data_IF_678909375639
#
_entry.id   IF_678909375639
#
_cell.length_a   1.000
_cell.length_b   1.000
_cell.length_c   1.000
_cell.angle_alpha   90.00
_cell.angle_beta   90.00
_cell.angle_gamma   90.00
#
_symmetry.space_group_name_H-M   'P 1'
#
loop_
_entity.id
_entity.type
_entity.pdbx_description
1 polymer ?
#
# COMPACT_ATOMS: atom_id res chain seq x y z
N UNK A 1 -19.43 42.74 -40.53
CA UNK A 1 -18.19 41.81 -39.54
C UNK A 1 -18.47 41.79 -37.98
N UNK A 2 -19.42 40.52 -38.00
CA UNK A 2 -19.55 40.42 -36.55
C UNK A 2 -20.06 38.67 -36.55
N UNK A 3 -19.10 37.89 -37.29
CA UNK A 3 -19.32 36.34 -37.14
C UNK A 3 -17.74 35.94 -36.89
N UNK A 4 -17.02 36.29 -36.09
CA UNK A 4 -15.57 36.04 -35.79
C UNK A 4 -15.31 35.48 -34.33
N UNK A 5 -16.24 36.51 -33.33
CA UNK A 5 -15.94 35.96 -32.02
C UNK A 5 -16.88 34.60 -31.50
N UNK A 6 -17.53 33.92 -31.95
CA UNK A 6 -18.29 32.64 -31.39
C UNK A 6 -17.52 31.18 -32.10
N UNK A 7 -16.83 31.40 -32.94
CA UNK A 7 -16.00 30.74 -33.41
C UNK A 7 -14.83 30.39 -32.32
N UNK A 8 -14.59 31.41 -31.45
CA UNK A 8 -13.09 31.19 -30.55
C UNK A 8 -13.76 30.80 -29.43
N UNK A 9 -14.61 30.72 -29.31
CA UNK A 9 -15.29 30.44 -27.49
C UNK A 9 -15.83 28.75 -27.82
N UNK A 10 -16.34 28.09 -28.98
CA UNK A 10 -16.01 26.58 -28.99
C UNK A 10 -14.95 25.72 -29.18
N UNK A 11 -13.64 26.34 -29.57
CA UNK A 11 -12.70 26.09 -29.18
C UNK A 11 -11.61 25.55 -28.30
N UNK A 12 -12.44 26.28 -27.18
CA UNK A 12 -12.50 25.88 -25.66
C UNK A 12 -12.32 24.99 -24.96
N UNK A 13 -13.54 24.44 -25.55
CA UNK A 13 -13.96 23.11 -24.44
C UNK A 13 -13.57 21.76 -25.08
N UNK A 14 -12.70 21.45 -25.80
CA UNK A 14 -12.17 20.25 -26.30
C UNK A 14 -11.36 19.32 -25.74
N UNK A 15 -10.97 20.09 -24.32
CA UNK A 15 -9.67 19.33 -23.51
C UNK A 15 -10.56 18.92 -22.03
N UNK A 16 -11.31 17.75 -22.55
CA UNK A 16 -11.46 17.06 -21.41
C UNK A 16 -11.73 15.75 -22.03
N UNK A 17 -10.30 15.22 -22.31
CA UNK A 17 -9.67 13.85 -22.88
C UNK A 17 -10.10 12.74 -21.25
N UNK A 18 -11.65 12.72 -21.32
CA UNK A 18 -11.55 11.68 -20.16
C UNK A 18 -10.79 10.20 -20.07
N UNK A 19 -10.21 9.83 -19.30
CA UNK A 19 -8.95 8.51 -19.12
C UNK A 19 -10.07 7.69 -18.89
N UNK A 20 -10.74 6.95 -20.32
CA UNK A 20 -11.49 6.03 -20.02
C UNK A 20 -11.07 5.17 -19.20
N UNK A 21 -11.99 4.32 -18.51
CA UNK A 21 -12.38 3.01 -17.88
C UNK A 21 -12.67 1.98 -18.74
N UNK A 22 -11.43 1.06 -19.56
CA UNK A 22 -11.78 0.04 -20.20
C UNK A 22 -12.34 -0.81 -19.38
N UNK A 23 -13.77 -1.31 -20.40
CA UNK A 23 -14.64 -1.99 -20.15
C UNK A 23 -14.28 -3.96 -20.44
N UNK A 24 -13.33 -4.19 -19.03
CA UNK A 24 -12.63 -5.39 -19.54
C UNK A 24 -13.59 -6.50 -19.12
N UNK A 25 -14.06 -7.51 -19.85
CA UNK A 25 -13.92 -8.73 -19.71
C UNK A 25 -13.11 -9.96 -19.67
N UNK A 26 -13.05 -10.31 -18.48
CA UNK A 26 -11.38 -11.70 -18.23
C UNK A 26 -12.79 -12.60 -18.52
N UNK A 27 -12.70 -14.00 -18.80
CA UNK A 27 -13.05 -14.87 -18.89
C UNK A 27 -12.16 -16.37 -19.21
N UNK A 28 -12.72 -17.54 -18.54
CA UNK A 28 -11.88 -18.84 -18.45
C UNK A 28 -12.39 -19.86 -18.12
N UNK A 29 -11.21 -20.72 -18.18
CA UNK A 29 -11.54 -22.20 -17.03
C UNK A 29 -10.45 -22.14 -16.45
N UNK A 30 -10.73 -22.53 -14.88
CA UNK A 30 -9.36 -23.57 -14.40
C UNK A 30 -9.30 -24.92 -14.07
N UNK A 31 -8.83 -25.56 -14.10
CA UNK A 31 -8.86 -26.84 -14.31
C UNK A 31 -7.51 -27.61 -13.10
N UNK A 32 -7.66 -28.26 -12.61
CA UNK A 32 -6.60 -29.41 -11.84
C UNK A 32 -5.67 -30.06 -12.95
N UNK A 33 -4.74 -29.58 -12.36
CA UNK A 33 -2.98 -29.98 -13.87
C UNK A 33 -2.93 -31.16 -13.30
N UNK A 34 -3.24 -31.56 -12.30
CA UNK A 34 -3.43 -33.80 -12.00
C UNK A 34 -4.27 -34.39 -12.45
N UNK A 35 -5.12 -33.96 -12.60
CA UNK A 35 -6.62 -35.09 -12.90
C UNK A 35 -7.14 -34.19 -14.13
N UNK A 36 -6.82 -33.30 -14.82
CA UNK A 36 -7.36 -32.63 -15.85
C UNK A 36 -9.00 -32.25 -15.38
N UNK A 37 -9.46 -32.31 -14.69
CA UNK A 37 -10.86 -32.21 -13.82
C UNK A 37 -11.11 -30.66 -13.56
N UNK A 38 -12.28 -29.96 -13.80
CA UNK A 38 -12.52 -28.77 -13.64
C UNK A 38 -12.26 -28.37 -11.80
N UNK A 39 -12.03 -27.16 -11.94
CA UNK A 39 -12.28 -26.91 -10.38
C UNK A 39 -13.02 -25.61 -10.29
N UNK A 40 -13.98 -26.19 -9.61
CA UNK A 40 -15.54 -25.42 -9.06
C UNK A 40 -14.70 -24.72 -7.74
N UNK A 41 -15.55 -23.42 -7.41
CA UNK A 41 -15.30 -22.28 -6.97
C UNK A 41 -13.79 -22.15 -6.45
N UNK A 42 -12.96 -22.22 -7.11
CA UNK A 42 -11.70 -21.10 -7.63
C UNK A 42 -12.09 -19.82 -7.77
N UNK A 43 -10.82 -19.21 -7.09
CA UNK A 43 -11.00 -17.46 -6.86
C UNK A 43 -10.11 -16.73 -8.53
N UNK A 44 -10.44 -16.02 -8.86
CA UNK A 44 -10.10 -15.48 -9.79
C UNK A 44 -10.02 -13.37 -9.42
N UNK A 45 -9.45 -13.03 -9.09
CA UNK A 45 -9.28 -11.85 -8.81
C UNK A 45 -7.94 -10.72 -8.73
N UNK A 46 -8.35 -9.24 -9.31
CA UNK A 46 -6.77 -8.42 -9.29
C UNK A 46 -6.57 -8.21 -8.02
N UNK A 47 -5.46 -7.78 -7.81
CA UNK A 47 -4.47 -8.04 -7.04
C UNK A 47 -4.86 -6.41 -6.01
N UNK A 48 -4.85 -6.57 -5.37
CA UNK A 48 -4.78 -5.26 -4.40
C UNK A 48 -6.49 -4.77 -4.09
N UNK A 49 -7.64 -5.41 -4.97
CA UNK A 49 -8.93 -4.73 -4.56
C UNK A 49 -10.21 -5.95 -4.14
N UNK A 50 -11.17 -5.50 -4.24
CA UNK A 50 -12.43 -6.14 -3.80
C UNK A 50 -13.05 -6.92 -4.74
N UNK A 51 -12.11 -7.20 -6.35
CA UNK A 51 -12.78 -7.49 -7.55
C UNK A 51 -12.17 -8.99 -7.75
N UNK A 52 -13.42 -9.81 -7.11
CA UNK A 52 -13.19 -11.44 -7.37
C UNK A 52 -14.48 -11.76 -8.00
N UNK A 53 -13.72 -12.71 -9.05
CA UNK A 53 -14.82 -13.88 -9.78
C UNK A 53 -14.64 -15.20 -8.78
N UNK A 54 -15.72 -16.24 -8.75
CA UNK A 54 -15.53 -17.47 -8.57
C UNK A 54 -15.82 -18.41 -9.75
N UNK A 55 -15.18 -19.72 -10.27
CA UNK A 55 -15.64 -20.69 -10.89
C UNK A 55 -16.65 -21.14 -10.88
N UNK A 56 -17.75 -21.33 -11.78
CA UNK A 56 -19.06 -22.33 -11.48
C UNK A 56 -18.33 -24.08 -11.67
N UNK A 57 -19.37 -24.93 -11.82
CA UNK A 57 -19.19 -26.35 -11.46
C UNK A 57 -18.07 -26.69 -12.98
N UNK A 58 -18.19 -26.24 -13.88
CA UNK A 58 -17.34 -26.69 -15.28
C UNK A 58 -16.17 -25.79 -15.34
N UNK A 59 -15.56 -25.18 -13.88
CA UNK A 59 -14.54 -24.44 -13.57
C UNK A 59 -14.62 -23.23 -14.42
N UNK A 60 -15.59 -22.84 -15.20
CA UNK A 60 -15.81 -21.41 -15.72
C UNK A 60 -15.58 -20.49 -14.56
N UNK A 61 -14.87 -19.17 -15.19
CA UNK A 61 -15.50 -17.88 -15.00
C UNK A 61 -15.68 -16.84 -15.62
N UNK A 62 -15.91 -15.85 -15.45
CA UNK A 62 -15.93 -14.41 -15.97
C UNK A 62 -16.50 -13.13 -14.97
N UNK A 63 -15.27 -12.27 -15.25
CA UNK A 63 -14.78 -11.26 -14.58
C UNK A 63 -15.45 -9.78 -15.34
N UNK A 64 -16.19 -9.19 -15.41
CA UNK A 64 -16.96 -8.07 -15.81
C UNK A 64 -16.54 -6.93 -14.81
N UNK A 65 -15.72 -5.95 -15.22
CA UNK A 65 -15.73 -4.90 -14.66
C UNK A 65 -14.69 -3.94 -14.99
N UNK A 66 -15.03 -2.60 -14.59
CA UNK A 66 -14.38 -1.36 -15.52
C UNK A 66 -12.84 -1.45 -14.18
N UNK A 67 -12.01 -1.39 -15.20
CA UNK A 67 -10.25 -1.70 -14.58
C UNK A 67 -9.60 -0.60 -15.57
N UNK A 68 -8.70 0.32 -14.63
CA UNK A 68 -8.05 1.16 -15.08
C UNK A 68 -6.96 0.45 -16.12
N UNK A 69 -6.47 1.07 -16.99
CA UNK A 69 -5.49 0.88 -18.30
C UNK A 69 -4.13 0.94 -17.43
N UNK A 70 -3.41 -0.03 -17.89
CA UNK A 70 -2.18 -0.65 -17.34
C UNK A 70 -1.64 -1.95 -16.76
N UNK A 71 -0.58 -2.25 -16.44
CA UNK A 71 -0.40 -3.35 -15.41
C UNK A 71 -1.11 -3.95 -14.70
N UNK A 72 -1.20 -5.25 -14.60
CA UNK A 72 -2.28 -5.36 -13.37
C UNK A 72 -1.57 -6.83 -12.89
N UNK A 73 -1.92 -7.33 -11.75
CA UNK A 73 -1.45 -8.52 -11.01
C UNK A 73 -3.09 -9.11 -11.10
N UNK A 74 -3.45 -10.32 -11.93
CA UNK A 74 -4.49 -11.55 -11.85
C UNK A 74 -3.91 -12.56 -11.06
N UNK A 75 -4.79 -12.87 -10.49
CA UNK A 75 -4.32 -14.09 -9.17
C UNK A 75 -5.69 -14.86 -9.47
N UNK A 76 -4.90 -16.05 -9.44
CA UNK A 76 -5.96 -17.35 -9.17
C UNK A 76 -5.62 -18.30 -8.58
N UNK A 77 -6.66 -18.85 -7.25
CA UNK A 77 -6.47 -19.59 -6.25
C UNK A 77 -7.20 -20.65 -5.83
N UNK A 78 -6.99 -21.94 -5.41
CA UNK A 78 -8.09 -22.57 -4.97
C UNK A 78 -7.50 -23.35 -3.35
N UNK A 79 -8.46 -23.37 -2.82
CA UNK A 79 -8.37 -23.63 -1.28
C UNK A 79 -6.94 -25.32 -1.56
N UNK A 80 -5.79 -25.45 -1.44
CA UNK A 80 -5.35 -26.95 -1.50
C UNK A 80 -4.77 -26.88 -2.95
N UNK A 81 -4.59 -25.80 -3.64
CA UNK A 81 -3.43 -25.39 -4.76
C UNK A 81 -2.57 -24.80 -4.59
N UNK A 82 -1.38 -24.75 -5.76
CA UNK A 82 -0.46 -23.45 -5.72
C UNK A 82 -1.37 -22.48 -6.49
N UNK A 83 -0.81 -21.16 -6.03
CA UNK A 83 -1.94 -19.62 -6.47
C UNK A 83 -1.25 -19.48 -8.02
N UNK A 84 -1.53 -19.38 -8.70
CA UNK A 84 -1.10 -18.82 -10.11
C UNK A 84 -0.91 -17.11 -10.13
N UNK A 85 -0.09 -16.76 -10.30
CA UNK A 85 0.28 -15.17 -10.21
C UNK A 85 0.52 -14.68 -12.08
N UNK A 86 -0.65 -14.24 -12.87
CA UNK A 86 -0.72 -13.59 -14.27
C UNK A 86 0.14 -12.14 -14.09
N UNK A 87 0.73 -11.86 -14.79
CA UNK A 87 0.97 -10.41 -15.21
C UNK A 87 -0.30 -10.19 -16.22
N UNK A 88 -0.77 -8.73 -16.30
CA UNK A 88 -1.40 -8.58 -17.62
C UNK A 88 -1.36 -7.21 -18.13
N UNK A 89 -1.33 -6.95 -18.67
CA UNK A 89 -1.48 -5.39 -19.71
C UNK A 89 -2.68 -5.32 -20.58
N UNK A 90 -3.85 -4.02 -19.61
CA UNK A 90 -5.04 -3.77 -19.57
C UNK A 90 -4.65 -2.62 -20.98
N UNK A 91 -5.25 -2.76 -21.90
CA UNK A 91 -5.30 -1.49 -23.06
C UNK A 91 -6.53 -1.48 -23.43
N UNK A 92 -7.16 -0.33 -23.41
CA UNK A 92 -8.43 -0.75 -24.34
C UNK A 92 -9.74 -1.32 -23.97
N UNK A 93 -11.02 -1.55 -24.17
CA UNK A 93 -11.90 -2.68 -24.03
C UNK A 93 -12.13 -3.89 -24.59
N UNK A 94 -10.85 -4.30 -23.55
CA UNK A 94 -10.25 -5.95 -24.40
C UNK A 94 -11.07 -6.54 -23.79
N UNK A 95 -11.46 -8.22 -24.39
CA UNK A 95 -11.89 -9.50 -23.72
C UNK A 95 -10.23 -10.25 -23.77
N UNK A 96 -10.19 -10.55 -22.60
CA UNK A 96 -8.91 -11.61 -22.61
C UNK A 96 -9.72 -12.88 -21.67
N UNK A 97 -8.75 -14.03 -22.45
CA UNK A 97 -9.10 -15.46 -22.17
C UNK A 97 -8.21 -16.35 -21.09
N UNK A 98 -8.33 -17.05 -20.76
CA UNK A 98 -7.27 -17.72 -19.85
C UNK A 98 -7.78 -19.18 -19.78
N UNK A 99 -6.89 -20.11 -19.71
CA UNK A 99 -7.17 -21.48 -19.79
C UNK A 99 -5.82 -21.68 -18.45
N UNK A 100 -5.95 -22.10 -17.22
CA UNK A 100 -5.31 -21.78 -16.23
C UNK A 100 -5.27 -23.84 -15.60
N UNK A 101 -4.59 -23.96 -15.37
CA UNK A 101 -3.90 -24.82 -14.55
C UNK A 101 -3.25 -25.16 -13.38
N UNK A 102 -4.24 -25.18 -11.99
CA UNK A 102 -3.58 -25.16 -10.56
C UNK A 102 -2.71 -26.82 -10.26
N UNK A 103 -2.22 -26.49 -9.91
CA UNK A 103 -1.03 -27.42 -9.28
C UNK A 103 -1.18 -27.49 -7.51
N UNK A 104 -1.56 -29.04 -7.78
CA UNK A 104 -1.92 -29.46 -5.84
C UNK A 104 -0.98 -29.31 -5.41
N UNK A 105 -1.24 -28.29 -4.12
CA UNK A 105 -0.22 -28.58 -3.25
C UNK A 105 0.36 -29.93 -2.59
N UNK A 106 1.54 -30.20 -2.54
CA UNK A 106 1.89 -31.49 -1.91
C UNK A 106 1.69 -30.84 -0.36
N UNK A 107 0.58 -32.09 0.31
CA UNK A 107 0.24 -31.99 1.58
C UNK A 107 1.18 -32.33 2.47
N UNK A 108 2.24 -31.40 2.67
CA UNK A 108 3.26 -31.95 3.86
C UNK A 108 2.78 -31.72 5.59
N UNK A 109 2.11 -32.69 6.14
CA UNK A 109 1.52 -33.08 7.27
C UNK A 109 2.75 -32.79 8.01
N UNK A 110 2.68 -31.42 8.41
CA UNK A 110 3.23 -31.18 9.61
C UNK A 110 2.92 -31.33 10.69
N UNK A 111 3.36 -32.52 11.56
CA UNK A 111 2.59 -32.40 13.23
C UNK A 111 3.32 -32.01 13.54
N UNK A 112 4.05 -30.44 13.33
CA UNK A 112 4.95 -29.51 14.16
C UNK A 112 4.80 -28.46 14.47
N UNK A 113 3.16 -27.75 14.46
CA UNK A 113 2.91 -26.43 14.18
C UNK A 113 2.43 -25.73 15.93
N UNK A 114 2.22 -26.75 16.78
CA UNK A 114 1.24 -26.49 18.25
C UNK A 114 2.44 -25.97 18.84
N UNK A 115 3.97 -26.90 18.90
CA UNK A 115 5.22 -26.63 19.64
C UNK A 115 6.08 -25.40 19.20
N UNK A 116 5.79 -25.25 17.69
CA UNK A 116 6.98 -24.08 17.49
C UNK A 116 5.98 -22.82 17.72
N UNK A 117 4.68 -22.70 18.12
CA UNK A 117 4.01 -21.12 18.31
C UNK A 117 4.46 -20.83 19.71
N UNK A 118 4.88 -21.88 20.70
CA UNK A 118 5.01 -21.46 21.78
C UNK A 118 6.68 -21.36 22.39
N UNK A 119 7.53 -21.58 21.34
CA UNK A 119 9.00 -21.17 21.28
C UNK A 119 9.18 -19.70 21.12
N UNK A 120 9.73 -19.20 22.30
CA UNK A 120 10.33 -17.86 22.63
C UNK A 120 10.99 -17.19 21.35
N UNK A 121 11.88 -17.85 20.28
CA UNK A 121 12.30 -17.58 19.14
C UNK A 121 10.96 -17.33 18.11
N UNK A 122 10.27 -17.91 17.82
CA UNK A 122 9.46 -17.83 16.73
C UNK A 122 8.57 -16.74 17.84
N UNK A 123 8.03 -16.51 18.98
CA UNK A 123 6.91 -15.55 19.52
C UNK A 123 7.90 -14.33 19.16
N UNK A 124 9.10 -14.25 19.22
CA UNK A 124 9.78 -12.38 19.45
C UNK A 124 10.13 -13.04 17.77
N UNK A 125 10.12 -13.65 16.64
CA UNK A 125 9.84 -13.25 15.49
C UNK A 125 8.90 -12.96 14.59
N UNK A 126 7.51 -13.73 15.47
CA UNK A 126 6.35 -13.39 14.84
C UNK A 126 6.01 -11.89 15.92
N UNK A 127 6.39 -11.32 16.51
CA UNK A 127 6.23 -10.43 16.93
C UNK A 127 7.17 -8.60 16.17
N UNK A 128 7.95 -9.09 15.94
CA UNK A 128 8.85 -8.70 14.66
C UNK A 128 8.14 -8.62 13.66
N UNK A 129 7.73 -9.75 12.92
CA UNK A 129 7.08 -9.54 11.56
C UNK A 129 5.64 -8.93 11.35
N UNK A 130 4.94 -8.94 12.61
CA UNK A 130 3.67 -8.37 12.64
C UNK A 130 4.00 -6.88 12.61
N UNK A 131 4.85 -6.23 13.62
CA UNK A 131 5.28 -4.84 13.31
C UNK A 131 5.63 -4.40 11.92
N UNK A 132 6.54 -4.93 11.32
CA UNK A 132 7.14 -4.74 10.24
C UNK A 132 6.18 -4.98 8.74
N UNK A 133 5.50 -6.06 9.09
CA UNK A 133 4.20 -6.06 7.73
C UNK A 133 2.78 -5.22 8.36
N UNK A 134 2.11 -5.30 9.27
CA UNK A 134 0.70 -4.80 9.68
C UNK A 134 1.07 -3.24 9.95
N UNK A 135 2.22 -2.79 10.15
CA UNK A 135 3.13 -1.85 10.98
C UNK A 135 2.34 -0.99 12.33
N UNK A 136 2.72 -0.12 13.39
CA UNK A 136 2.65 0.18 14.72
C UNK A 136 0.89 1.04 14.34
N UNK A 137 0.28 2.00 13.85
CA UNK A 137 -0.32 2.68 13.53
C UNK A 137 -1.56 2.06 14.80
N UNK A 138 -2.66 3.25 15.05
CA UNK A 138 -4.00 2.76 15.38
C UNK A 138 -4.44 1.81 14.55
N UNK A 139 -4.74 1.78 13.19
CA UNK A 139 -5.40 0.69 12.11
C UNK A 139 -4.87 -0.70 12.38
N UNK A 140 -3.21 -0.78 12.55
CA UNK A 140 -2.57 -2.05 12.77
C UNK A 140 -2.99 -2.11 13.78
N UNK A 141 -3.02 -1.84 14.68
CA UNK A 141 -3.26 -2.33 16.35
C UNK A 141 -4.78 -3.15 16.32
N UNK A 142 -5.48 -3.10 14.94
CA UNK A 142 -6.93 -3.55 15.24
C UNK A 142 -6.88 -5.06 14.12
N UNK A 143 -5.65 -4.78 13.69
CA UNK A 143 -5.35 -6.28 12.41
C UNK A 143 -5.19 -7.33 13.68
N UNK A 144 -5.96 -8.21 12.95
CA UNK A 144 -5.76 -9.92 13.61
C UNK A 144 -5.01 -11.08 12.51
N UNK A 145 -4.23 -11.38 12.63
CA UNK A 145 -3.53 -12.33 11.76
C UNK A 145 -4.40 -13.97 12.21
N UNK A 146 -5.38 -14.13 11.90
CA UNK A 146 -5.82 -15.40 11.85
C UNK A 146 -5.40 -16.63 11.36
N UNK A 147 -4.66 -16.69 10.94
CA UNK A 147 -3.57 -18.00 10.67
C UNK A 147 -1.78 -18.29 10.96
N UNK A 148 -1.61 -17.39 12.17
CA UNK A 148 -0.09 -17.18 11.90
C UNK A 148 0.90 -18.12 12.16
N UNK A 149 0.79 -20.02 12.16
CA UNK A 149 1.10 -20.58 12.13
C UNK A 149 1.47 -21.29 10.79
N UNK A 150 1.01 -20.55 9.91
CA UNK A 150 1.95 -20.72 8.58
C UNK A 150 2.77 -20.22 8.01
N UNK A 151 3.38 -19.45 9.30
CA UNK A 151 4.82 -18.79 9.42
C UNK A 151 5.96 -19.39 9.17
N UNK A 152 6.95 -19.26 8.48
CA UNK A 152 8.35 -20.04 8.78
C UNK A 152 8.96 -18.76 8.61
N UNK A 153 10.00 -18.87 9.85
CA UNK A 153 10.86 -17.45 10.31
C UNK A 153 12.25 -18.23 10.28
N UNK A 154 13.29 -17.65 9.19
CA UNK A 154 14.74 -17.83 9.63
C UNK A 154 15.48 -16.83 9.53
N UNK A 155 16.11 -16.81 10.57
CA UNK A 155 17.20 -15.53 11.23
C UNK A 155 18.88 -15.95 10.76
N UNK A 156 19.32 -14.93 9.89
CA UNK A 156 20.87 -15.30 9.79
C UNK A 156 21.27 -14.00 9.61
N UNK A 157 22.39 -13.68 11.05
CA UNK A 157 22.99 -12.57 10.80
C UNK A 157 22.29 -10.93 11.12
N UNK A 158 21.44 -11.30 11.46
CA UNK A 158 20.60 -10.15 12.55
C UNK A 158 18.90 -10.03 10.91
N UNK A 159 19.16 -10.80 9.86
CA UNK A 159 18.15 -10.84 8.98
C UNK A 159 17.07 -11.77 9.41
N UNK A 160 16.16 -11.25 9.10
CA UNK A 160 15.02 -12.05 9.39
C UNK A 160 14.18 -12.34 8.10
N UNK A 161 14.38 -13.34 7.75
CA UNK A 161 13.34 -13.66 6.65
C UNK A 161 11.82 -14.65 6.72
N UNK A 162 10.82 -14.69 5.98
CA UNK A 162 9.12 -15.08 6.83
C UNK A 162 9.07 -15.51 5.26
N UNK A 163 8.46 -17.10 5.19
CA UNK A 163 7.58 -17.62 4.30
C UNK A 163 6.45 -17.80 4.59
N UNK A 164 5.53 -17.86 4.09
CA UNK A 164 4.17 -18.87 4.27
C UNK A 164 3.76 -20.11 3.57
N UNK A 165 3.27 -20.81 4.18
CA UNK A 165 2.51 -22.14 3.33
C UNK A 165 1.32 -21.72 3.07
N UNK A 166 1.03 -20.81 1.97
CA UNK A 166 -0.69 -20.31 1.92
C UNK A 166 -0.87 -19.26 2.09
N UNK A 167 -1.83 -18.54 1.91
CA UNK A 167 -2.12 -17.32 1.83
C UNK A 167 -2.69 -16.90 3.74
N UNK A 168 -1.69 -15.91 3.66
CA UNK A 168 -2.63 -15.20 5.42
C UNK A 168 -3.70 -14.92 5.13
N UNK A 169 -4.63 -15.14 6.56
CA UNK A 169 -5.66 -14.32 6.57
C UNK A 169 -5.73 -13.21 7.57
N UNK A 170 -5.84 -11.80 7.45
CA UNK A 170 -6.02 -10.84 8.35
C UNK A 170 -7.51 -10.14 8.25
N UNK A 171 -7.88 -10.24 9.87
CA UNK A 171 -9.11 -8.95 10.03
C UNK A 171 -8.97 -7.83 10.63
N UNK A 172 -8.85 -7.25 9.43
CA UNK A 172 -8.62 -5.86 9.66
C UNK A 172 -10.24 -5.12 10.44
N UNK A 173 -10.54 -4.83 11.29
CA UNK A 173 -11.37 -4.87 12.15
C UNK A 173 -11.43 -2.91 11.67
N UNK A 174 -10.28 -2.56 12.11
CA UNK A 174 -10.25 -1.02 12.27
C UNK A 174 -10.66 -0.31 10.53
N UNK A 175 -10.89 -1.04 9.85
CA UNK A 175 -11.00 -0.85 8.18
C UNK A 175 -12.54 -0.91 7.61
N UNK A 176 -12.71 -2.81 8.33
CA UNK A 176 -14.04 -3.26 8.12
C UNK A 176 -13.70 -4.23 6.99
N UNK A 177 -12.48 -5.01 6.69
CA UNK A 177 -11.87 -6.11 5.79
C UNK A 177 -11.38 -7.00 6.37
N UNK A 178 -11.73 -8.40 5.75
CA UNK A 178 -10.88 -9.21 6.01
C UNK A 178 -9.72 -9.23 4.31
N UNK A 179 -8.32 -9.30 4.88
CA UNK A 179 -7.13 -9.11 4.14
C UNK A 179 -6.76 -10.62 4.08
N UNK A 180 -6.65 -11.19 2.63
CA UNK A 180 -5.98 -12.29 1.80
C UNK A 180 -4.58 -11.82 1.95
N UNK A 181 -3.69 -12.78 1.88
CA UNK A 181 -1.96 -12.06 1.48
C UNK A 181 -1.61 -13.32 1.18
N UNK A 182 -0.87 -13.45 -0.18
CA UNK A 182 0.14 -14.39 -0.43
C UNK A 182 1.22 -13.86 -0.64
N UNK A 183 2.21 -14.35 0.62
CA UNK A 183 3.61 -13.70 0.79
C UNK A 183 4.60 -14.19 -0.06
N UNK A 184 4.97 -13.69 -1.29
CA UNK A 184 5.88 -13.57 -2.12
C UNK A 184 7.27 -13.38 -1.24
N UNK A 185 7.58 -12.70 -0.72
CA UNK A 185 8.95 -12.16 -0.04
C UNK A 185 9.03 -11.28 1.14
N UNK A 186 9.28 -11.84 2.25
CA UNK A 186 9.71 -10.57 3.25
C UNK A 186 10.93 -10.99 3.93
N UNK A 187 11.73 -9.88 4.15
CA UNK A 187 13.02 -9.59 4.86
C UNK A 187 12.95 -8.49 5.20
N UNK A 188 13.62 -8.44 7.05
CA UNK A 188 14.21 -8.04 7.97
C UNK A 188 15.30 -7.72 8.42
N UNK A 189 15.83 -6.54 8.17
CA UNK A 189 17.54 -6.44 8.83
C UNK A 189 17.07 -5.03 9.69
N UNK A 190 17.36 -4.67 10.68
CA UNK A 190 16.69 -3.61 11.84
C UNK A 190 15.84 -3.43 11.67
N UNK A 191 15.76 -2.06 11.19
CA UNK A 191 14.57 -0.84 10.58
C UNK A 191 14.04 -1.49 9.28
N UNK A 192 14.95 -1.82 8.42
CA UNK A 192 15.11 -1.71 7.03
C UNK A 192 14.01 -2.89 6.59
N UNK A 193 12.61 -2.92 6.08
CA UNK A 193 11.91 -3.81 6.24
C UNK A 193 11.26 -4.04 4.39
N UNK A 194 11.43 -5.00 3.63
CA UNK A 194 10.96 -5.52 2.78
C UNK A 194 10.19 -6.38 2.32
N UNK A 195 9.49 -6.29 1.56
CA UNK A 195 8.10 -7.32 1.05
C UNK A 195 6.98 -6.87 0.06
N UNK A 196 6.75 -8.11 -0.51
CA UNK A 196 5.82 -8.38 -1.38
C UNK A 196 5.41 -9.32 -1.29
N UNK A 197 3.71 -8.94 -1.45
CA UNK A 197 2.26 -9.44 -1.47
C UNK A 197 1.50 -9.52 -2.69
N UNK A 198 0.50 -10.04 -3.02
CA UNK A 198 -0.61 -10.13 -3.74
C UNK A 198 -1.52 -10.49 -2.91
N UNK A 199 -2.66 -9.52 -2.81
CA UNK A 199 -4.10 -8.94 -1.69
C UNK A 199 -4.96 -9.50 -2.22
N UNK A 200 -6.20 -9.69 -1.58
CA UNK A 200 -7.54 -9.90 -1.99
C UNK A 200 -8.30 -9.80 -0.81
N UNK A 201 -9.15 -8.12 -1.06
CA UNK A 201 -9.91 -7.89 -0.21
C UNK A 201 -11.08 -8.10 0.14
N UNK A 202 -12.00 -8.33 1.47
CA UNK A 202 -13.20 -8.51 1.55
C UNK A 202 -13.66 -8.03 1.99
N UNK A 203 -14.91 -7.12 1.80
CA UNK A 203 -15.66 -6.05 3.32
C UNK A 203 -16.26 -7.14 3.73
N UNK A 204 -16.04 -6.33 5.07
CA UNK A 204 -16.88 -7.08 6.34
C UNK A 204 -17.98 -6.26 6.57
N UNK A 205 -19.13 -7.63 7.03
CA UNK A 205 -20.62 -6.65 7.33
C UNK A 205 -20.55 -6.34 8.35
N UNK A 206 -20.87 -5.27 8.35
CA UNK A 206 -21.15 -4.39 10.29
C UNK A 206 -22.07 -4.66 11.14
N UNK A 207 -21.76 -4.81 12.16
CA UNK A 207 -22.79 -5.22 13.06
C UNK A 207 -23.78 -4.64 13.48
N UNK A 208 -23.54 -2.77 13.44
CA UNK A 208 -24.50 -1.67 12.91
C UNK A 208 -24.51 -0.65 12.21
N UNK A 209 -24.98 0.13 12.07
CA UNK A 209 -25.06 1.29 11.70
C UNK A 209 -23.78 2.20 11.76
N UNK A 210 -23.84 2.54 13.27
CA UNK A 210 -22.20 3.22 14.01
C UNK A 210 -21.08 2.54 12.67
N UNK A 211 -20.87 1.27 13.58
CA UNK A 211 -19.85 0.49 12.93
C UNK A 211 -19.70 0.71 11.35
N UNK A 212 -20.63 0.54 10.39
CA UNK A 212 -20.36 1.25 9.39
C UNK A 212 -20.38 2.54 8.95
N UNK A 213 -20.41 3.82 9.64
CA UNK A 213 -20.30 5.18 9.88
C UNK A 213 -19.09 5.22 10.32
N UNK A 214 -18.87 4.53 10.96
CA UNK A 214 -17.17 4.32 11.84
C UNK A 214 -15.93 3.62 10.83
N UNK A 215 -16.17 2.74 10.26
CA UNK A 215 -15.63 2.14 8.94
C UNK A 215 -15.48 2.95 8.07
N UNK A 216 -16.36 4.10 7.51
CA UNK A 216 -16.40 5.04 6.78
C UNK A 216 -15.50 5.81 6.57
N UNK A 217 -15.55 6.55 7.81
CA UNK A 217 -14.63 7.96 8.55
C UNK A 217 -13.21 7.53 8.55
N UNK A 218 -13.44 5.96 8.79
CA UNK A 218 -11.74 5.13 9.03
C UNK A 218 -11.27 5.36 7.88
N UNK A 219 -11.87 4.70 6.70
CA UNK A 219 -11.14 4.49 5.23
C UNK A 219 -10.89 5.95 4.68
N UNK A 220 -12.04 6.75 4.72
CA UNK A 220 -11.67 8.31 4.65
C UNK A 220 -10.18 9.01 4.82
N UNK A 221 -10.05 8.66 6.41
CA UNK A 221 -8.90 9.33 7.06
C UNK A 221 -7.89 8.52 6.83
N UNK A 222 -7.99 6.98 6.29
CA UNK A 222 -6.35 6.32 5.84
C UNK A 222 -6.13 6.89 4.36
N UNK A 223 -7.35 7.52 3.57
CA UNK A 223 -6.96 7.62 2.54
C UNK A 223 -6.04 9.15 2.38
N UNK A 224 -7.03 10.30 2.86
CA UNK A 224 -6.42 11.28 2.98
C UNK A 224 -4.94 11.72 3.61
N UNK A 225 -4.27 12.02 2.71
CA UNK A 225 -2.91 12.09 3.00
C UNK A 225 -1.78 11.43 3.18
N UNK A 226 -2.00 9.89 2.57
CA UNK A 226 -1.59 8.31 1.95
C UNK A 226 -0.93 9.13 0.63
N UNK A 227 0.06 8.12 -0.12
CA UNK A 227 0.38 8.81 -1.06
C UNK A 227 -0.42 8.48 -2.29
N UNK A 228 -1.42 7.87 -2.02
CA UNK A 228 -2.42 7.80 -3.04
C UNK A 228 -3.18 9.00 -3.38
N UNK A 229 -3.29 9.45 -2.06
CA UNK A 229 -4.06 10.90 -2.22
C UNK A 229 -3.26 12.08 -2.57
N UNK A 230 -1.64 11.83 -2.55
CA UNK A 230 -0.99 12.68 -2.48
C UNK A 230 -0.84 12.74 -4.40
N UNK A 231 -0.58 11.30 -5.63
CA UNK A 231 -0.90 11.36 -6.55
C UNK A 231 -1.90 11.51 -7.50
N UNK A 232 -3.23 11.63 -6.73
CA UNK A 232 -4.19 12.14 -7.26
C UNK A 232 -4.55 13.22 -7.47
N UNK A 233 -4.22 14.19 -6.47
CA UNK A 233 -4.24 15.55 -6.27
C UNK A 233 -2.99 16.20 -6.69
N UNK A 234 -1.93 15.35 -7.49
CA UNK A 234 -0.63 15.73 -8.44
C UNK A 234 -1.30 16.26 -9.54
N UNK A 235 -1.82 14.68 -10.48
CA UNK A 235 -2.19 14.35 -11.84
C UNK A 235 -3.90 15.47 -12.02
N UNK A 236 -4.65 15.65 -10.82
CA UNK A 236 -5.51 16.70 -11.04
C UNK A 236 -5.25 18.38 -10.91
N UNK A 237 -4.03 18.55 -10.86
CA UNK A 237 -3.64 19.98 -10.47
C UNK A 237 -4.01 20.64 -9.09
N UNK A 238 -4.60 19.42 -7.97
CA UNK A 238 -5.37 19.65 -6.79
C UNK A 238 -4.15 20.00 -5.60
N UNK A 239 -2.47 19.73 -5.34
CA UNK A 239 -1.89 19.59 -4.84
C UNK A 239 -2.38 20.79 -3.59
N UNK A 240 -2.26 21.86 -3.94
CA UNK A 240 -2.74 22.85 -2.71
C UNK A 240 -4.03 22.85 -2.15
N UNK A 241 -4.94 22.47 -3.05
CA UNK A 241 -5.98 22.28 -2.65
C UNK A 241 -6.52 21.36 -1.62
N UNK A 242 -5.70 20.17 -2.39
CA UNK A 242 -5.86 19.33 -0.92
C UNK A 242 -4.97 19.31 0.31
N UNK A 243 -4.41 20.66 0.48
CA UNK A 243 -3.61 20.46 1.79
C UNK A 243 -1.95 19.96 1.31
N UNK A 244 -1.43 19.77 0.41
CA UNK A 244 0.23 19.17 0.28
C UNK A 244 1.12 20.44 -0.01
N UNK A 245 2.18 20.15 0.53
CA UNK A 245 2.80 20.79 0.41
C UNK A 245 4.18 20.30 -0.08
N UNK A 246 5.26 20.41 -1.52
CA UNK A 246 5.93 19.69 -1.76
C UNK A 246 7.45 20.34 -2.28
N UNK A 247 8.23 19.71 -1.96
CA UNK A 247 9.60 19.87 -1.91
C UNK A 247 10.71 18.85 -2.46
N UNK A 248 11.54 19.43 -3.13
CA UNK A 248 12.54 18.46 -3.39
C UNK A 248 14.21 18.21 -3.20
N UNK A 249 14.88 17.98 -3.10
CA UNK A 249 16.19 17.32 -2.74
C UNK A 249 17.41 16.41 -3.35
N UNK A 250 18.86 16.62 -3.57
CA UNK A 250 19.58 16.02 -3.67
C UNK A 250 19.33 14.72 -2.79
N UNK A 251 19.36 15.03 -1.60
CA UNK A 251 19.68 14.41 -0.03
C UNK A 251 18.86 13.80 -0.16
N UNK A 252 19.40 12.11 0.24
CA UNK A 252 18.52 10.72 0.72
C UNK A 252 18.09 11.12 2.12
N UNK A 253 17.07 11.10 2.53
CA UNK A 253 16.16 11.15 3.73
C UNK A 253 16.76 9.85 4.66
N UNK A 254 17.76 9.04 3.89
CA UNK A 254 17.84 7.71 4.95
C UNK A 254 19.73 8.14 5.29
N UNK A 255 20.19 9.10 4.68
CA UNK A 255 21.41 9.45 4.63
C UNK A 255 21.48 10.65 5.44
N UNK A 256 20.93 11.75 5.32
CA UNK A 256 21.39 12.82 5.22
C UNK A 256 19.99 13.12 6.40
N UNK A 257 20.55 13.51 8.04
CA UNK A 257 19.86 13.62 9.17
C UNK A 257 18.72 14.89 8.53
N UNK A 258 19.24 16.03 8.24
CA UNK A 258 18.11 17.31 7.31
C UNK A 258 18.71 17.40 5.98
N UNK A 259 17.99 16.91 5.12
CA UNK A 259 18.26 17.01 3.65
C UNK A 259 17.41 18.52 3.34
N UNK A 260 18.61 19.28 2.37
CA UNK A 260 18.65 20.18 1.73
C UNK A 260 17.06 20.44 0.91
N UNK A 261 15.92 20.98 0.91
CA UNK A 261 14.80 20.99 0.52
C UNK A 261 14.87 22.60 -0.75
N UNK A 262 14.28 22.39 -1.89
CA UNK A 262 13.61 23.67 -2.52
C UNK A 262 12.12 23.45 -2.91
N UNK A 263 11.87 24.29 -3.41
CA UNK A 263 10.33 24.40 -3.90
C UNK A 263 10.35 23.57 -5.25
N UNK A 264 9.58 23.23 -6.17
CA UNK A 264 9.31 22.57 -7.15
C UNK A 264 8.30 22.98 -7.73
N UNK A 265 8.46 22.82 -9.60
CA UNK A 265 6.67 23.17 -10.27
C UNK A 265 6.62 21.80 -10.08
N UNK A 266 5.02 21.84 -9.98
CA UNK A 266 4.22 20.28 -9.78
C UNK A 266 4.41 19.57 -11.19
N UNK A 267 4.18 20.77 -12.98
CA UNK A 267 4.49 19.47 -13.93
C UNK A 267 5.85 19.22 -13.87
N UNK A 268 6.54 19.37 -13.30
CA UNK A 268 7.86 18.47 -13.12
C UNK A 268 7.58 17.15 -12.61
N UNK A 269 7.26 17.11 -12.04
CA UNK A 269 6.69 15.89 -11.07
C UNK A 269 5.59 14.60 -11.53
N UNK A 270 4.82 15.24 -13.11
CA UNK A 270 4.04 14.55 -13.65
C UNK A 270 4.43 14.54 -15.02
N UNK A 271 3.92 13.48 -15.11
CA UNK A 271 3.71 13.86 -17.30
C UNK A 271 2.46 12.47 -17.34
N UNK A 272 1.47 13.43 -18.60
CA UNK A 272 0.42 12.53 -19.13
C UNK A 272 1.15 12.58 -20.99
N UNK A 273 0.62 11.21 -21.51
CA UNK A 273 0.43 10.86 -22.52
C UNK A 273 -0.55 10.52 -23.10
N UNK A 274 -0.51 9.22 -23.98
CA UNK A 274 -1.52 8.53 -24.68
C UNK A 274 -1.44 7.42 -24.04
N UNK A 275 -0.23 6.92 -23.33
CA UNK A 275 0.44 5.74 -23.14
C UNK A 275 -0.73 5.52 -21.58
N UNK A 276 -1.10 7.06 -20.89
CA UNK A 276 -1.75 7.33 -19.58
C UNK A 276 -0.66 8.46 -18.67
N UNK A 277 -1.23 7.97 -17.05
CA UNK A 277 -0.45 9.42 -16.29
C UNK A 277 1.12 8.29 -15.67
N UNK A 278 1.96 9.56 -15.32
CA UNK A 278 3.58 8.90 -14.98
C UNK A 278 3.68 9.44 -13.95
N UNK A 279 4.39 9.31 -12.10
CA UNK A 279 5.18 9.86 -11.53
C UNK A 279 6.81 10.08 -12.55
N UNK A 280 7.00 11.27 -12.42
CA UNK A 280 8.54 11.62 -12.70
C UNK A 280 9.35 11.93 -12.05
N UNK A 281 10.54 12.14 -11.11
CA UNK A 281 11.66 13.14 -10.28
C UNK A 281 12.86 12.19 -10.88
N UNK A 282 13.71 12.89 -10.98
CA UNK A 282 15.39 12.58 -10.58
C UNK A 282 15.90 13.47 -9.29
N UNK A 283 15.06 13.10 -8.19
CA UNK A 283 15.30 13.83 -6.77
C UNK A 283 13.97 13.15 -5.51
N UNK A 284 14.37 13.38 -4.47
CA UNK A 284 13.97 12.84 -3.56
C UNK A 284 12.80 13.85 -3.33
N UNK A 285 11.45 13.75 -3.78
CA UNK A 285 10.19 14.32 -3.30
C UNK A 285 9.76 14.27 -2.21
N UNK A 286 9.87 15.41 -1.33
CA UNK A 286 9.35 15.64 0.11
C UNK A 286 8.26 15.57 0.17
N UNK A 287 6.83 15.30 0.75
CA UNK A 287 5.38 16.07 0.71
C UNK A 287 5.44 16.05 2.15
N UNK A 288 4.03 17.21 2.49
CA UNK A 288 4.01 17.37 3.47
C UNK A 288 2.28 16.95 3.30
N UNK A 289 1.84 17.05 4.18
CA UNK A 289 0.23 16.94 3.99
C UNK A 289 -0.46 18.05 5.20
N UNK A 290 -0.88 19.15 5.01
CA UNK A 290 -0.72 20.19 6.30
C UNK A 290 -2.28 19.98 6.76
N UNK A 291 -3.29 19.30 6.17
CA UNK A 291 -4.41 19.54 6.81
C UNK A 291 -4.23 18.24 8.04
N UNK A 292 -3.51 17.44 8.57
CA UNK A 292 -3.06 16.95 9.61
C UNK A 292 -1.77 16.54 10.35
N UNK A 293 -1.73 16.41 11.48
CA UNK A 293 -0.47 16.49 12.37
C UNK A 293 -0.25 14.90 12.69
N UNK A 294 0.94 15.09 12.88
CA UNK A 294 1.53 13.39 12.95
C UNK A 294 1.15 12.60 14.59
N UNK A 295 0.96 11.42 14.40
CA UNK A 295 -0.21 10.28 15.03
C UNK A 295 1.30 10.31 16.23
N UNK A 296 0.84 10.21 17.90
CA UNK A 296 1.91 9.67 18.33
C UNK A 296 2.20 8.59 17.93
N UNK A 297 1.75 7.78 17.61
CA UNK A 297 2.33 6.01 17.24
C UNK A 297 3.69 5.96 16.03
N UNK A 298 3.27 7.17 14.91
CA UNK A 298 4.66 7.41 14.29
C UNK A 298 5.59 8.09 15.05
N UNK A 299 5.62 8.58 15.62
CA UNK A 299 6.63 9.33 16.53
C UNK A 299 7.45 8.26 17.61
N UNK A 300 6.87 7.54 18.10
CA UNK A 300 7.00 6.46 18.85
C UNK A 300 7.77 5.38 18.00
N UNK A 301 7.50 5.13 16.76
CA UNK A 301 7.92 4.71 15.54
C UNK A 301 9.36 5.31 15.43
N UNK A 302 9.48 6.58 14.82
CA UNK A 302 10.91 7.12 14.06
C UNK A 302 11.90 7.19 15.48
N UNK A 303 11.38 7.31 16.82
CA UNK A 303 12.11 6.96 17.84
C UNK A 303 12.38 6.16 17.93
N UNK A 304 12.16 4.48 18.61
CA UNK A 304 12.09 3.49 18.03
C UNK A 304 13.79 3.52 17.08
N UNK A 305 13.20 3.70 15.80
CA UNK A 305 14.39 3.81 14.68
C UNK A 305 14.99 4.40 15.18
N UNK A 306 15.13 6.08 15.69
CA UNK A 306 16.38 6.61 16.49
C UNK A 306 17.17 5.59 17.35
N UNK A 307 16.40 5.01 18.26
CA UNK A 307 17.46 4.74 19.43
C UNK A 307 17.83 3.22 18.95
N UNK A 308 17.72 2.38 17.96
CA UNK A 308 18.65 1.39 17.16
C UNK A 308 19.69 2.36 16.31
N UNK A 309 19.54 3.45 15.29
CA UNK A 309 20.68 4.29 15.40
C UNK A 309 21.06 4.77 16.10
N UNK A 310 22.43 4.44 16.82
CA UNK A 310 23.53 4.99 17.54
C UNK A 310 23.75 6.66 17.08
N UNK A 311 23.03 7.22 16.07
CA UNK A 311 22.79 9.09 15.78
C UNK A 311 22.54 9.70 16.70
N UNK A 312 21.78 9.40 18.14
CA UNK A 312 21.23 10.17 18.79
C UNK A 312 22.08 10.04 20.13
N UNK A 313 23.18 9.65 19.94
CA UNK A 313 23.95 9.22 20.99
C UNK A 313 24.37 11.25 21.54
N UNK A 314 23.98 11.93 21.82
CA UNK A 314 24.00 13.70 22.81
C UNK A 314 25.13 12.70 23.72
N UNK A 315 26.56 13.21 22.92
CA UNK A 315 27.83 13.39 23.69
C UNK A 315 28.53 12.07 24.64
N UNK A 316 28.16 10.84 24.13
CA UNK A 316 29.03 9.54 25.04
C UNK A 316 28.20 9.65 26.54
N UNK A 317 27.19 10.13 26.72
CA UNK A 317 26.78 9.91 28.32
C UNK A 317 25.53 8.54 27.90
N UNK A 318 25.46 7.86 29.40
CA UNK A 318 24.11 6.97 28.74
C UNK A 318 22.70 7.97 28.66
N UNK A 319 22.23 7.67 28.40
CA UNK A 319 20.62 8.25 28.59
C UNK A 319 20.36 7.52 30.29
N UNK A 320 19.39 8.43 30.64
CA UNK A 320 18.73 8.30 32.33
C UNK A 320 16.93 8.36 32.06
N UNK A 321 16.66 7.59 33.28
CA UNK A 321 15.37 8.42 33.20
C UNK A 321 14.77 9.35 33.46
N UNK A 322 13.74 9.60 32.12
CA UNK A 322 13.79 11.37 32.07
C UNK A 322 14.64 12.52 30.99
N UNK A 323 15.33 11.68 30.56
CA UNK A 323 15.93 12.34 29.55
C UNK A 323 15.02 12.83 28.10
N UNK A 324 15.59 13.97 27.66
CA UNK A 324 14.58 14.08 26.63
C UNK A 324 15.38 13.66 25.04
N UNK A 325 14.93 12.88 24.10
CA UNK A 325 15.55 13.09 22.57
C UNK A 325 14.99 13.42 21.88
N UNK A 326 15.76 14.18 21.26
CA UNK A 326 15.71 14.86 20.10
C UNK A 326 15.24 14.34 18.92
N UNK A 327 13.85 14.00 18.34
CA UNK A 327 13.56 13.15 17.02
C UNK A 327 14.13 14.12 15.39
N UNK A 328 15.22 14.83 15.90
CA UNK A 328 15.89 15.64 14.76
C UNK A 328 15.01 16.40 14.19
N UNK A 329 13.99 16.69 14.51
CA UNK A 329 13.41 17.67 13.97
C UNK A 329 12.97 19.04 15.27
N UNK A 330 13.30 19.92 15.31
CA UNK A 330 13.64 21.20 16.44
C UNK A 330 12.45 21.25 17.34
N UNK A 331 11.13 20.36 16.89
CA UNK A 331 9.78 20.74 17.56
C UNK A 331 9.10 19.52 18.48
N UNK A 332 10.14 18.43 18.34
CA UNK A 332 9.03 16.98 18.97
C UNK A 332 10.51 16.27 20.09
N UNK A 333 10.44 16.34 21.07
CA UNK A 333 10.88 15.59 22.22
C UNK A 333 9.93 14.66 22.69
N UNK A 334 10.97 13.46 23.11
CA UNK A 334 10.44 12.47 23.73
C UNK A 334 11.25 12.11 25.10
N UNK A 335 10.30 11.96 26.01
CA UNK A 335 11.28 11.37 27.07
C UNK A 335 12.06 10.08 26.97
N UNK A 336 12.96 9.50 27.35
CA UNK A 336 13.68 8.31 27.23
C UNK A 336 13.07 7.19 26.89
N UNK A 337 11.98 7.31 27.52
CA UNK A 337 11.01 6.36 28.26
C UNK A 337 9.56 5.95 26.72
N UNK A 338 9.79 6.64 25.88
CA UNK A 338 8.84 7.19 24.69
C UNK A 338 7.36 7.04 25.35
N UNK A 339 7.41 7.94 26.68
CA UNK A 339 5.57 7.84 27.26
C UNK A 339 4.98 9.42 26.83
N UNK A 340 6.16 10.31 27.39
CA UNK A 340 5.66 11.37 27.20
C UNK A 340 6.45 12.25 25.54
N UNK A 341 5.36 13.02 24.97
CA UNK A 341 5.64 13.77 23.98
C UNK A 341 5.50 15.23 24.18
N UNK A 342 6.55 16.08 24.44
CA UNK A 342 6.80 17.47 24.06
C UNK A 342 6.60 17.98 22.47
N UNK A 343 5.55 19.11 22.44
CA UNK A 343 5.36 19.28 21.24
C UNK A 343 5.79 20.45 21.00
N UNK A 344 6.56 21.79 20.16
CA UNK A 344 6.80 22.93 20.23
C UNK A 344 6.27 23.69 19.35
N UNK A 345 5.73 23.01 18.16
CA UNK A 345 4.57 23.58 17.00
C UNK A 345 4.23 22.51 16.31
N UNK A 346 3.37 23.47 15.68
CA UNK A 346 2.14 22.28 14.42
C UNK A 346 3.63 20.95 13.69
N UNK A 347 3.12 20.31 13.57
CA UNK A 347 4.10 18.85 13.23
C UNK A 347 3.02 18.09 12.23
N UNK A 348 3.39 18.23 10.78
CA UNK A 348 2.24 18.06 9.88
C UNK A 348 2.93 16.48 9.42
N UNK A 349 2.25 15.93 8.84
CA UNK A 349 2.48 14.52 8.67
C UNK A 349 3.50 14.94 6.88
N UNK A 350 4.43 14.24 7.30
CA UNK A 350 6.22 14.11 6.39
C UNK A 350 5.98 13.30 5.62
N UNK A 351 6.33 12.98 4.52
CA UNK A 351 6.85 11.60 3.48
C UNK A 351 7.58 11.96 2.68
N UNK A 352 8.67 11.17 2.07
CA UNK A 352 9.64 11.80 0.85
C UNK A 352 9.40 10.32 -0.11
N UNK A 353 9.42 10.49 -0.98
CA UNK A 353 9.49 9.31 -1.97
C UNK A 353 10.99 9.64 -3.47
N UNK A 354 11.32 8.39 -3.58
CA UNK A 354 12.59 8.49 -4.52
C UNK A 354 11.53 7.05 -5.91
N UNK A 355 12.22 7.44 -6.75
CA UNK A 355 11.87 7.19 -8.31
C UNK A 355 13.08 6.07 -8.57
N UNK A 356 12.64 4.52 -8.54
CA UNK A 356 14.12 4.18 -9.01
C UNK A 356 14.42 3.68 -10.60
N UNK A 357 12.92 4.45 -11.32
CA UNK A 357 13.09 4.67 -12.71
C UNK A 357 12.84 5.99 -13.00
N UNK A 358 12.83 6.16 -14.41
CA UNK A 358 12.79 7.72 -15.09
C UNK A 358 11.25 7.70 -14.62
N UNK A 359 10.48 7.07 -14.92
CA UNK A 359 9.15 6.99 -15.02
C UNK A 359 7.80 5.90 -14.14
N UNK A 360 7.31 6.55 -13.43
CA UNK A 360 6.57 5.15 -12.80
C UNK A 360 4.99 5.03 -13.07
N UNK A 361 4.25 4.16 -14.00
CA UNK A 361 3.01 4.51 -14.56
C UNK A 361 2.19 4.64 -13.10
N UNK A 362 0.81 5.46 -13.17
CA UNK A 362 -0.20 5.36 -12.03
C UNK A 362 -1.79 5.21 -12.71
N UNK A 363 -2.63 4.89 -11.71
CA UNK A 363 -3.99 5.23 -12.30
C UNK A 363 -4.23 6.46 -12.13
N UNK A 364 -5.14 7.02 -12.53
CA UNK A 364 -5.94 8.06 -11.80
C UNK A 364 -6.45 8.43 -10.46
N UNK A 365 -6.62 7.37 -9.79
CA UNK A 365 -6.50 7.16 -8.89
C UNK A 365 -5.42 7.16 -8.07
N UNK A 366 -4.18 7.28 -8.10
CA UNK A 366 -3.18 7.24 -7.76
C UNK A 366 -2.50 5.97 -7.36
N UNK A 367 -2.78 4.44 -7.66
CA UNK A 367 -2.14 3.01 -7.88
C UNK A 367 -1.55 3.12 -8.99
N UNK A 368 -0.05 2.47 -8.05
CA UNK A 368 0.65 2.12 -9.04
C UNK A 368 0.34 1.10 -9.93
N UNK A 369 0.67 1.11 -11.11
CA UNK A 369 0.54 0.32 -12.02
C UNK A 369 1.48 -0.05 -12.92
N UNK A 370 2.77 0.08 -12.02
CA UNK A 370 4.07 -0.56 -12.34
C UNK A 370 4.72 -1.47 -11.07
N UNK A 371 5.88 -2.08 -11.18
CA UNK A 371 6.22 -2.48 -10.06
C UNK A 371 6.16 -1.68 -8.66
N UNK A 372 5.88 -1.71 -7.78
CA UNK A 372 5.72 -1.12 -6.46
C UNK A 372 7.18 -1.02 -6.68
N UNK A 373 8.55 -1.95 -6.43
CA UNK A 373 9.82 -1.45 -6.18
C UNK A 373 10.41 -0.73 -6.52
N UNK A 374 10.10 -0.10 -7.78
CA UNK A 374 10.11 0.73 -8.83
C UNK A 374 9.90 1.94 -7.68
N UNK A 375 9.49 2.55 -6.83
CA UNK A 375 8.80 3.51 -5.85
C UNK A 375 9.60 3.13 -4.49
N UNK A 376 10.55 3.97 -3.79
CA UNK A 376 10.53 3.96 -2.83
C UNK A 376 10.20 4.79 -2.04
N UNK A 377 9.91 4.75 -0.35
CA UNK A 377 8.74 6.11 0.38
C UNK A 377 9.67 5.79 1.87
N UNK A 378 9.61 6.76 1.97
CA UNK A 378 10.17 7.25 4.15
C UNK A 378 8.98 8.43 4.62
N UNK A 379 9.60 7.86 5.79
CA UNK A 379 8.72 8.69 6.38
C UNK A 379 7.42 7.91 7.11
N UNK A 380 6.39 8.28 6.94
CA UNK A 380 4.82 8.51 7.19
C UNK A 380 4.07 7.94 6.14
N UNK A 381 4.61 7.46 4.79
CA UNK A 381 4.19 6.80 4.02
C UNK A 381 4.92 5.13 4.08
N UNK A 382 5.81 4.96 4.31
CA UNK A 382 6.79 3.73 4.71
C UNK A 382 6.13 3.18 5.88
N UNK A 383 5.82 3.98 7.00
CA UNK A 383 5.00 3.68 7.85
C UNK A 383 3.66 3.56 7.83
N UNK A 384 2.97 3.39 6.91
CA UNK A 384 1.65 2.93 6.83
C UNK A 384 2.01 1.58 5.90
N UNK A 385 1.44 0.48 6.69
CA UNK A 385 1.77 -0.58 6.12
C UNK A 385 0.13 -1.50 6.05
N UNK A 386 0.69 -3.12 5.98
CA UNK A 386 -0.27 -3.47 5.62
C UNK A 386 -2.31 -3.24 6.39
N UNK A 387 -1.79 -2.83 7.40
CA UNK A 387 -2.95 -2.59 8.17
C UNK A 387 -3.70 -0.75 8.60
N UNK A 388 -2.65 -0.14 7.19
CA UNK A 388 -3.58 0.98 6.57
C UNK A 388 -4.07 0.71 5.61
N UNK A 389 -3.63 -0.23 4.95
CA UNK A 389 -3.86 -0.47 3.31
C UNK A 389 -5.14 -0.43 3.11
N UNK A 390 -5.66 0.06 1.83
CA UNK A 390 -7.42 0.57 1.10
C UNK A 390 -7.25 -0.69 0.17
N UNK A 391 -8.27 -1.24 -0.22
CA UNK A 391 -8.42 -1.53 -1.58
C UNK A 391 -8.01 -0.59 -2.82
N UNK A 392 -7.73 -0.77 -3.94
CA UNK A 392 -7.16 -0.20 -5.14
C UNK A 392 -8.75 0.55 -5.73
N UNK A 393 -9.12 -0.03 -5.48
CA UNK A 393 -10.99 0.27 -6.17
C UNK A 393 -11.51 1.24 -4.78
N UNK A 394 -11.24 0.88 -3.75
CA UNK A 394 -11.79 2.52 -2.62
C UNK A 394 -11.60 3.77 -3.21
N UNK A 395 -12.15 4.47 -3.27
CA UNK A 395 -12.40 5.73 -3.77
C UNK A 395 -13.30 6.74 -2.44
N UNK A 396 -12.97 7.77 -2.04
CA UNK A 396 -13.83 8.70 -1.01
C UNK A 396 -14.83 9.01 -1.71
N UNK A 397 -16.08 9.39 -0.92
CA UNK A 397 -17.35 9.89 -1.63
C UNK A 397 -16.91 11.33 -2.02
N UNK A 398 -15.75 12.08 -1.87
CA UNK A 398 -15.61 13.46 -2.52
C UNK A 398 -15.41 13.22 -3.34
N UNK A 399 -14.20 12.29 -3.82
CA UNK A 399 -13.61 12.73 -4.97
C UNK A 399 -14.55 11.93 -6.08
N UNK A 400 -15.28 10.58 -5.56
CA UNK A 400 -16.34 9.70 -6.91
C UNK A 400 -17.51 11.25 -7.33
N UNK A 401 -18.00 11.99 -6.45
CA UNK A 401 -18.70 12.70 -6.97
C UNK A 401 -18.03 14.26 -7.89
N UNK A 402 -16.80 13.86 -8.32
CA UNK A 402 -16.38 14.88 -9.25
C UNK A 402 -15.64 14.30 -9.87
N UNK A 403 -15.98 12.75 -10.47
CA UNK A 403 -15.89 12.19 -11.70
C UNK A 403 -16.90 11.88 -12.01
N UNK A 404 -18.07 11.76 -11.20
CA UNK A 404 -19.42 11.47 -11.78
C UNK A 404 -20.44 12.78 -12.52
#
# INVERSE_FOLDING_TARGET
MKLQGTILILLFLSKVVFAQNASLKISGQIIDAATNLPLSNAHVYFSGTTMLANTDSLGKFTLKREVAEGRHTLVFSHVGYETKIAKITVVNSESLSFNILLVPKEVKLKEVLISATKDVAWQKNYARFKEEFLGSSSLAKECLINNPWILEFKTKNDQLTVSADGELIIDNKGLGYKVYCTLVNFSNVGFQTSYIGVYRFEPMRPQDKKQQKKWKKRREKAFYGSFRHFVYALLHDKVKEEGFSVMVSKDSPAKVKRPRTKFTKMSKLFTQNDEGSFLRSKRYVNVMYLKRGEGVNYIRYIAKQAQGYKAFSHKKKRLAKGDLIDLNDKDIKLNYNGNRIYRYRKYYQSSWMYLLTEKLKVSRFGVVLDKPTNLETYGYWAWQRVGDMLPFDFVPARISKQHH
#
